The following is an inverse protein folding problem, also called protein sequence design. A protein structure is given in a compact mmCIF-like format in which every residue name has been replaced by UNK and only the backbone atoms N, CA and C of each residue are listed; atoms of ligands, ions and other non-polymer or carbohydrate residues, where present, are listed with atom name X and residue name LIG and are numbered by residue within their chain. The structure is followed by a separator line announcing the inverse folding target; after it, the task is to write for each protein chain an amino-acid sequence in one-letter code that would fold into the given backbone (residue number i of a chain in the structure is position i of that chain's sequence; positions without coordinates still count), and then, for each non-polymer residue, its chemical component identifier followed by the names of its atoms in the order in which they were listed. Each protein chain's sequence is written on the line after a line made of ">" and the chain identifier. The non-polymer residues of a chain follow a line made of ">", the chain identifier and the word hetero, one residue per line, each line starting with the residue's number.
data_IF_240307887817
#
_entry.id   IF_240307887817
#
_cell.length_a   1.000
_cell.length_b   1.000
_cell.length_c   1.000
_cell.angle_alpha   90.00
_cell.angle_beta   90.00
_cell.angle_gamma   90.00
#
_symmetry.space_group_name_H-M   'P 1'
#
loop_
_entity.id
_entity.type
_entity.pdbx_description
1 polymer ?
#
# COMPACT_ATOMS: atom_id res chain seq x y z
N UNK A 1 9.41 -17.27 -27.34
CA UNK A 1 8.54 -17.74 -25.78
C UNK A 1 9.55 -18.61 -24.94
N UNK A 2 9.26 -18.57 -24.02
CA UNK A 2 9.70 -19.41 -22.98
C UNK A 2 8.53 -20.18 -22.35
N UNK A 3 8.55 -21.60 -22.32
CA UNK A 3 7.58 -22.46 -21.82
C UNK A 3 7.45 -22.87 -20.73
N UNK A 4 6.40 -22.40 -19.65
CA UNK A 4 6.22 -22.96 -17.91
C UNK A 4 5.14 -23.95 -18.47
N UNK A 5 4.95 -25.39 -17.85
CA UNK A 5 3.96 -26.31 -17.61
C UNK A 5 3.70 -25.77 -15.75
N UNK A 6 2.68 -26.01 -15.50
CA UNK A 6 1.95 -25.89 -14.42
C UNK A 6 0.64 -27.20 -14.30
N UNK A 7 0.74 -27.01 -13.09
CA UNK A 7 -0.32 -28.12 -12.85
C UNK A 7 -1.41 -27.17 -12.32
N UNK A 8 -3.15 -27.82 -12.37
CA UNK A 8 -3.81 -26.99 -12.17
C UNK A 8 -3.83 -25.55 -10.73
N UNK A 9 -3.32 -27.12 -9.51
CA UNK A 9 -3.03 -26.28 -8.31
C UNK A 9 -1.91 -25.13 -8.10
N UNK A 10 -1.00 -25.17 -8.91
CA UNK A 10 0.48 -24.01 -9.40
C UNK A 10 -0.19 -22.80 -10.02
N UNK A 11 -1.05 -22.81 -11.12
CA UNK A 11 -1.68 -22.39 -11.84
C UNK A 11 -2.52 -21.10 -10.83
N UNK A 12 -3.56 -21.78 -10.10
CA UNK A 12 -4.71 -21.04 -9.22
C UNK A 12 -3.25 -20.39 -7.95
N UNK A 13 -2.46 -20.93 -7.39
CA UNK A 13 -1.46 -20.32 -6.89
C UNK A 13 -0.73 -19.36 -7.68
N UNK A 14 -0.18 -19.10 -8.82
CA UNK A 14 0.06 -18.41 -9.77
C UNK A 14 -1.09 -16.91 -9.92
N UNK A 15 -1.83 -17.08 -9.99
CA UNK A 15 -3.28 -16.72 -10.14
C UNK A 15 -3.59 -15.00 -8.65
N UNK A 16 -3.15 -16.33 -7.54
CA UNK A 16 -3.47 -15.13 -6.27
C UNK A 16 -2.01 -14.77 -6.31
N UNK A 17 -1.00 -14.91 -6.95
CA UNK A 17 0.07 -14.04 -6.02
C UNK A 17 0.09 -13.00 -7.70
N UNK A 18 0.08 -12.97 -8.74
CA UNK A 18 -0.24 -12.33 -9.65
C UNK A 18 -1.12 -11.01 -9.01
N UNK A 19 -2.24 -11.49 -8.54
CA UNK A 19 -3.34 -10.58 -8.31
C UNK A 19 -2.91 -9.67 -7.02
N UNK A 20 -2.09 -10.51 -5.98
CA UNK A 20 -1.68 -9.14 -4.78
C UNK A 20 -0.51 -8.92 -5.30
N UNK A 21 0.32 -9.32 -6.30
CA UNK A 21 1.59 -8.24 -6.82
C UNK A 21 1.03 -7.26 -7.77
N UNK A 22 0.03 -7.09 -8.10
CA UNK A 22 -0.32 -5.71 -8.93
C UNK A 22 -1.12 -5.34 -7.72
N UNK A 23 -1.90 -6.01 -7.28
CA UNK A 23 -2.61 -5.17 -5.81
C UNK A 23 -1.72 -4.46 -4.90
N UNK A 24 -0.53 -4.55 -4.71
CA UNK A 24 0.36 -3.96 -3.96
C UNK A 24 1.53 -3.01 -4.83
N UNK A 25 1.27 -3.61 -6.48
CA UNK A 25 2.17 -2.39 -6.99
C UNK A 25 1.13 -1.13 -7.19
N UNK A 26 -0.33 -1.20 -7.76
CA UNK A 26 -0.71 -0.44 -8.44
C UNK A 26 -2.03 -0.44 -7.88
N UNK A 27 -2.02 -0.72 -6.63
CA UNK A 27 -3.35 -0.47 -5.91
C UNK A 27 -3.73 0.92 -5.15
N UNK A 28 -2.48 1.40 -4.88
CA UNK A 28 -2.52 2.84 -4.20
C UNK A 28 -2.42 3.92 -5.09
N UNK A 29 -1.80 3.59 -6.39
CA UNK A 29 -1.67 4.83 -7.10
C UNK A 29 -2.91 5.49 -8.12
N UNK A 30 -3.00 6.44 -7.86
CA UNK A 30 -4.20 7.59 -8.37
C UNK A 30 -3.12 8.02 -9.60
N UNK A 31 -2.19 8.26 -9.82
CA UNK A 31 -1.64 8.63 -11.31
C UNK A 31 0.06 7.42 -11.09
N UNK A 32 0.19 7.58 -12.58
CA UNK A 32 1.60 6.73 -13.17
C UNK A 32 1.48 5.50 -12.58
N UNK A 33 0.42 4.67 -13.55
CA UNK A 33 0.08 3.01 -13.30
C UNK A 33 0.58 2.10 -14.01
N UNK A 34 1.24 1.21 -13.61
CA UNK A 34 2.11 0.68 -14.16
C UNK A 34 1.59 -0.17 -15.41
N UNK A 35 1.03 -0.22 -16.26
CA UNK A 35 0.39 -0.79 -17.53
C UNK A 35 1.31 -2.24 -17.45
N UNK A 36 2.45 -2.29 -17.92
CA UNK A 36 2.85 -3.50 -17.87
C UNK A 36 2.81 -4.83 -16.91
N UNK A 37 2.57 -4.62 -15.41
CA UNK A 37 2.20 -5.31 -14.53
C UNK A 37 0.56 -5.98 -15.05
N UNK A 38 -0.05 -4.76 -14.95
CA UNK A 38 -1.91 -4.91 -15.69
C UNK A 38 -2.02 -5.65 -16.73
N UNK A 39 -1.18 -5.50 -17.81
CA UNK A 39 -1.19 -6.27 -19.24
C UNK A 39 -0.76 -7.76 -18.20
N UNK A 40 0.48 -7.92 -17.84
CA UNK A 40 0.52 -9.59 -17.66
C UNK A 40 -0.24 -10.26 -16.89
N UNK A 41 -1.09 -9.55 -15.80
CA UNK A 41 -2.06 -10.05 -14.72
C UNK A 41 -2.89 -10.17 -16.28
N UNK A 42 -3.98 -9.74 -16.29
CA UNK A 42 -5.09 -9.72 -17.91
C UNK A 42 -4.47 -11.11 -18.80
N UNK A 43 -3.30 -10.91 -19.17
CA UNK A 43 -2.57 -12.31 -19.91
C UNK A 43 -3.12 -13.69 -19.37
N UNK A 44 -2.59 -13.78 -17.77
CA UNK A 44 -2.23 -14.75 -17.08
C UNK A 44 -3.85 -15.47 -16.73
N UNK A 45 -4.54 -13.94 -16.24
CA UNK A 45 -5.99 -14.38 -16.28
C UNK A 45 -6.92 -14.99 -17.28
N UNK A 46 -6.84 -14.67 -18.82
CA UNK A 46 -6.92 -14.55 -19.89
C UNK A 46 -6.94 -16.81 -19.82
N UNK A 47 -5.98 -17.08 -19.40
CA UNK A 47 -5.86 -18.69 -19.18
C UNK A 47 -6.86 -19.28 -18.52
N UNK A 48 -7.24 -18.83 -17.67
CA UNK A 48 -8.09 -19.28 -16.22
C UNK A 48 -8.99 -20.24 -16.56
N UNK A 49 -9.70 -20.17 -17.65
CA UNK A 49 -10.82 -20.91 -18.08
C UNK A 49 -10.34 -21.83 -18.59
N UNK A 50 -9.04 -22.17 -19.31
CA UNK A 50 -8.49 -23.13 -19.83
C UNK A 50 -7.71 -24.18 -18.56
N UNK A 51 -7.63 -23.51 -17.44
CA UNK A 51 -6.70 -24.23 -16.28
C UNK A 51 -7.90 -24.49 -15.93
N UNK A 52 -9.30 -24.66 -16.07
CA UNK A 52 -10.46 -25.06 -15.02
C UNK A 52 -10.54 -24.03 -13.72
N UNK A 53 -10.47 -23.35 -14.36
CA UNK A 53 -11.07 -21.37 -13.41
C UNK A 53 -11.85 -20.65 -13.73
N UNK A 54 -12.87 -21.01 -14.90
CA UNK A 54 -13.39 -20.11 -14.88
C UNK A 54 -14.42 -18.93 -14.30
N UNK A 55 -14.32 -19.69 -13.40
CA UNK A 55 -15.41 -18.48 -12.43
C UNK A 55 -13.89 -17.52 -11.86
N UNK A 56 -12.40 -17.44 -12.00
CA UNK A 56 -11.53 -16.76 -11.49
C UNK A 56 -11.49 -15.30 -12.39
N UNK A 57 -11.97 -15.44 -13.39
CA UNK A 57 -12.21 -14.29 -14.36
C UNK A 57 -13.32 -13.43 -15.18
N UNK A 58 -13.27 -12.49 -15.00
CA UNK A 58 -14.31 -11.53 -15.73
C UNK A 58 -13.92 -10.60 -16.99
N UNK A 59 -14.55 -11.03 -17.99
CA UNK A 59 -13.68 -10.07 -19.44
C UNK A 59 -15.02 -9.23 -19.60
N UNK A 60 -14.75 -8.32 -20.16
CA UNK A 60 -15.47 -6.98 -20.84
C UNK A 60 -14.74 -6.58 -22.18
N UNK A 61 -15.77 -6.40 -23.08
CA UNK A 61 -14.81 -5.40 -24.27
C UNK A 61 -14.91 -4.13 -23.93
N UNK A 62 -13.62 -3.72 -24.11
CA UNK A 62 -13.54 -1.98 -24.11
C UNK A 62 -13.58 -1.73 -25.07
N UNK A 63 -13.93 -0.50 -25.73
CA UNK A 63 -13.65 0.20 -26.95
C UNK A 63 -12.34 1.11 -27.03
N UNK A 64 -11.08 1.10 -26.59
CA UNK A 64 -10.05 1.87 -26.20
C UNK A 64 -9.93 3.79 -26.87
N UNK A 65 -11.13 4.31 -26.06
CA UNK A 65 -10.23 5.97 -25.59
C UNK A 65 -9.25 5.70 -24.84
N UNK A 66 -8.15 5.43 -26.00
CA UNK A 66 -6.85 5.97 -25.77
C UNK A 66 -6.88 6.81 -24.57
N UNK A 67 -6.11 6.70 -23.91
CA UNK A 67 -5.14 8.29 -23.16
C UNK A 67 -4.78 8.68 -23.81
N UNK A 68 -5.37 9.95 -24.01
CA UNK A 68 -4.49 11.22 -24.91
C UNK A 68 -3.33 11.37 -24.31
N UNK A 69 -2.65 10.92 -25.09
CA UNK A 69 -1.20 11.54 -25.46
C UNK A 69 -1.34 12.93 -25.97
N UNK A 70 -0.53 13.81 -25.08
CA UNK A 70 -1.12 15.36 -24.97
C UNK A 70 -0.63 16.49 -26.48
N UNK A 71 -0.27 15.16 -27.45
CA UNK A 71 0.62 15.60 -28.74
C UNK A 71 -0.42 14.42 -29.62
N UNK A 72 -1.62 15.98 -30.41
CA UNK A 72 -2.56 15.38 -31.40
C UNK A 72 -1.78 14.85 -32.39
N UNK A 73 -1.92 14.15 -32.78
CA UNK A 73 -1.64 13.25 -34.30
C UNK A 73 -2.94 12.27 -34.85
N UNK A 74 -4.06 12.89 -34.96
CA UNK A 74 -5.11 11.84 -35.44
C UNK A 74 -4.41 10.72 -36.89
N UNK A 75 -3.74 9.83 -36.17
CA UNK A 75 -3.93 8.57 -37.60
C UNK A 75 -4.79 7.35 -36.98
N UNK A 76 -5.32 6.91 -38.22
CA UNK A 76 -6.37 6.42 -38.07
C UNK A 76 -6.22 5.09 -36.86
N UNK A 77 -7.50 5.30 -36.03
CA UNK A 77 -7.96 4.50 -34.72
C UNK A 77 -8.72 3.54 -35.43
N UNK A 78 -7.91 2.48 -35.48
CA UNK A 78 -8.64 0.92 -35.71
C UNK A 78 -9.12 0.54 -34.05
N UNK A 79 -10.40 0.87 -34.25
CA UNK A 79 -11.09 0.31 -33.12
C UNK A 79 -10.74 -1.26 -32.70
N UNK A 80 -9.32 -1.71 -32.50
CA UNK A 80 -9.53 -3.13 -32.00
C UNK A 80 -10.21 -3.68 -30.78
N UNK A 81 -11.81 -3.79 -30.68
CA UNK A 81 -12.24 -4.28 -29.62
C UNK A 81 -11.38 -4.96 -28.68
N UNK A 82 -10.73 -4.75 -27.48
CA UNK A 82 -9.78 -5.79 -27.00
C UNK A 82 -10.48 -6.11 -25.71
N UNK A 83 -10.45 -7.60 -25.66
CA UNK A 83 -11.34 -8.13 -24.71
C UNK A 83 -10.35 -8.22 -23.57
N UNK A 84 -10.73 -7.48 -22.10
CA UNK A 84 -9.46 -7.07 -21.14
C UNK A 84 -10.40 -8.19 -20.20
N UNK A 85 -9.14 -8.86 -19.47
CA UNK A 85 -9.27 -10.21 -18.24
C UNK A 85 -9.13 -9.62 -17.01
N UNK A 86 -10.09 -9.60 -16.36
CA UNK A 86 -9.64 -9.31 -14.58
C UNK A 86 -9.85 -9.71 -13.74
N UNK A 87 -9.24 -10.14 -12.81
CA UNK A 87 -10.35 -10.96 -11.40
C UNK A 87 -11.28 -10.98 -11.08
N UNK A 88 -12.24 -12.05 -11.05
CA UNK A 88 -13.69 -11.61 -10.74
C UNK A 88 -13.87 -11.50 -9.62
N UNK A 89 -15.34 -10.94 -9.19
CA UNK A 89 -15.45 -10.37 -8.03
C UNK A 89 -15.66 -12.05 -7.31
N UNK A 90 -15.73 -12.97 -7.62
CA UNK A 90 -15.74 -14.27 -6.62
C UNK A 90 -14.27 -14.50 -6.28
N UNK A 91 -13.40 -14.04 -6.97
CA UNK A 91 -12.43 -14.48 -7.10
C UNK A 91 -11.37 -12.95 -6.03
N UNK A 92 -11.94 -12.16 -5.94
CA UNK A 92 -11.46 -11.13 -5.41
C UNK A 92 -11.91 -10.89 -3.94
N UNK A 93 -12.95 -12.12 -3.68
CA UNK A 93 -13.89 -12.18 -2.49
C UNK A 93 -13.18 -14.07 -2.01
N UNK A 94 -12.44 -14.64 -2.41
CA UNK A 94 -11.65 -15.21 -2.00
C UNK A 94 -11.35 -15.74 -0.31
N UNK A 95 -11.70 -15.91 0.15
CA UNK A 95 -11.68 -15.58 1.88
C UNK A 95 -10.20 -16.15 2.78
N UNK A 96 -9.41 -17.17 1.73
CA UNK A 96 -7.89 -17.26 1.92
C UNK A 96 -7.02 -15.97 1.24
N UNK A 97 -7.13 -16.07 0.40
CA UNK A 97 -6.63 -14.69 -0.51
C UNK A 97 -6.78 -13.34 0.37
N UNK A 98 -8.26 -12.79 0.90
CA UNK A 98 -8.74 -11.25 1.79
C UNK A 98 -8.13 -11.79 2.79
N UNK A 99 -7.90 -12.74 3.66
CA UNK A 99 -7.04 -12.83 4.59
C UNK A 99 -5.74 -12.66 4.73
N UNK A 100 -5.16 -12.99 3.63
CA UNK A 100 -3.29 -12.93 3.51
C UNK A 100 -3.25 -11.50 2.96
N UNK A 101 -4.31 -10.89 2.15
CA UNK A 101 -4.26 -9.63 2.01
C UNK A 101 -4.01 -8.87 3.76
N UNK A 102 -5.26 -9.22 4.49
CA UNK A 102 -5.68 -8.80 5.49
C UNK A 102 -4.63 -9.05 6.63
N UNK A 103 -3.45 -9.85 6.40
CA UNK A 103 -2.48 -9.88 7.88
C UNK A 103 -1.25 -9.25 6.80
N UNK A 104 -1.14 -9.09 5.99
CA UNK A 104 -0.15 -7.81 5.25
C UNK A 104 -0.27 -6.48 5.71
N UNK A 105 -1.53 -6.17 5.51
CA UNK A 105 -1.69 -4.86 5.74
C UNK A 105 -1.91 -4.57 7.17
N UNK A 106 -2.49 -5.16 7.67
CA UNK A 106 -2.44 -5.26 9.48
C UNK A 106 -1.27 -5.39 9.93
N UNK A 107 -0.21 -6.00 9.64
CA UNK A 107 1.72 -6.11 10.17
C UNK A 107 1.95 -4.33 9.43
N UNK A 108 1.91 -4.26 8.43
CA UNK A 108 2.39 -3.03 7.85
C UNK A 108 1.92 -1.67 8.22
N UNK A 109 0.59 -1.69 8.66
CA UNK A 109 -0.12 -0.81 9.37
C UNK A 109 0.46 -0.68 10.65
N UNK A 110 0.61 -1.46 11.52
CA UNK A 110 0.89 -1.59 12.70
C UNK A 110 2.57 -1.56 13.28
N UNK A 111 3.50 -1.86 12.11
CA UNK A 111 4.68 -1.47 11.85
C UNK A 111 5.14 0.12 11.62
N UNK A 112 4.57 0.47 10.53
CA UNK A 112 4.82 2.34 10.25
C UNK A 112 4.32 3.00 11.52
N UNK A 113 2.99 2.77 12.13
CA UNK A 113 2.38 3.39 13.01
C UNK A 113 3.02 3.76 14.58
N UNK A 114 3.32 2.34 14.91
CA UNK A 114 4.31 2.49 15.81
C UNK A 114 5.95 2.78 15.96
N UNK A 115 6.61 2.95 15.03
CA UNK A 115 7.77 3.77 14.82
C UNK A 115 6.86 5.31 14.65
N UNK A 116 5.97 5.45 13.86
CA UNK A 116 5.85 6.88 13.38
C UNK A 116 5.50 7.67 14.82
N UNK A 117 4.68 7.52 15.87
CA UNK A 117 4.28 7.22 17.25
C UNK A 117 5.47 7.28 17.60
N UNK A 118 6.44 6.68 18.20
CA UNK A 118 8.00 6.58 18.86
C UNK A 118 8.61 7.63 18.49
N UNK A 119 8.88 7.74 16.85
CA UNK A 119 9.39 8.99 16.27
C UNK A 119 8.86 10.48 17.06
N UNK A 120 7.01 10.60 16.91
CA UNK A 120 6.65 11.33 17.62
C UNK A 120 6.60 11.84 18.75
N UNK A 121 7.15 11.08 19.76
CA UNK A 121 7.36 11.03 21.33
C UNK A 121 8.49 11.06 21.77
N UNK A 122 9.49 10.44 20.79
CA UNK A 122 10.71 10.64 21.08
C UNK A 122 11.04 12.25 20.89
N UNK A 123 10.46 13.16 19.76
CA UNK A 123 10.97 14.44 19.39
C UNK A 123 10.17 15.13 20.26
N UNK A 124 9.05 14.63 21.12
CA UNK A 124 8.36 15.76 21.96
C UNK A 124 8.90 15.57 23.79
N UNK A 125 9.84 14.22 24.01
CA UNK A 125 10.59 14.51 25.21
C UNK A 125 11.69 14.93 25.41
N UNK A 126 12.96 14.69 23.66
CA UNK A 126 13.79 15.25 23.45
C UNK A 126 14.41 16.29 23.08
N UNK A 127 13.43 16.82 22.34
CA UNK A 127 13.19 18.22 21.81
C UNK A 127 13.27 17.94 20.42
N UNK A 128 12.73 18.94 19.52
CA UNK A 128 12.56 18.79 17.98
C UNK A 128 13.97 18.51 17.48
N UNK A 129 13.76 17.41 16.14
CA UNK A 129 15.05 16.92 15.47
C UNK A 129 15.95 16.46 16.30
N UNK A 130 15.48 15.35 17.55
CA UNK A 130 16.07 14.85 18.16
C UNK A 130 16.64 13.63 16.93
N UNK A 131 16.35 13.00 16.20
CA UNK A 131 17.37 12.24 15.50
C UNK A 131 18.53 12.67 15.02
N UNK A 132 18.37 14.10 14.57
CA UNK A 132 19.96 14.63 14.40
C UNK A 132 20.85 15.25 15.42
N UNK A 133 20.22 15.17 16.51
CA UNK A 133 21.09 15.85 17.99
C UNK A 133 21.64 14.50 18.69
N UNK A 134 21.42 13.40 18.74
CA UNK A 134 21.92 12.70 19.20
C UNK A 134 22.76 11.36 18.32
N UNK A 135 23.42 10.62 19.44
CA UNK A 135 24.28 9.54 18.18
C UNK A 135 23.35 8.72 17.59
N UNK A 136 23.50 8.18 16.48
CA UNK A 136 22.20 7.53 16.10
C UNK A 136 21.91 6.04 16.99
N UNK A 137 22.90 5.30 16.74
CA UNK A 137 23.14 4.29 17.96
C UNK A 137 21.70 4.67 18.53
N UNK A 138 22.28 5.61 19.86
CA UNK A 138 21.19 6.29 20.73
C UNK A 138 20.11 6.22 20.64
N UNK A 139 19.53 6.69 19.43
CA UNK A 139 18.44 6.74 18.73
C UNK A 139 17.83 5.45 18.44
N UNK A 140 18.73 4.91 17.38
CA UNK A 140 17.97 3.62 17.29
C UNK A 140 17.40 2.74 18.15
N UNK A 141 18.07 3.00 19.69
CA UNK A 141 17.81 2.14 20.76
C UNK A 141 16.55 2.64 21.45
N UNK A 142 16.26 4.12 21.38
CA UNK A 142 15.45 4.43 21.91
C UNK A 142 13.96 4.82 20.97
N UNK A 143 14.55 4.61 19.23
CA UNK A 143 13.21 4.23 18.45
C UNK A 143 12.34 3.14 18.53
N UNK A 144 13.46 1.56 18.95
CA UNK A 144 13.31 0.25 18.58
C UNK A 144 12.17 -0.10 20.53
N UNK A 145 12.70 0.74 21.43
CA UNK A 145 11.99 0.79 22.46
C UNK A 145 10.76 1.21 22.55
N UNK A 146 10.60 2.64 21.78
CA UNK A 146 9.23 2.88 21.75
C UNK A 146 8.23 2.52 20.57
N UNK A 147 8.69 2.15 19.90
CA UNK A 147 8.03 0.55 18.34
C UNK A 147 7.46 -0.49 19.41
N UNK A 148 8.39 -0.80 19.87
CA UNK A 148 7.90 -2.66 21.01
C UNK A 148 6.71 -2.10 21.47
N UNK A 149 6.62 -0.94 22.31
CA UNK A 149 5.97 -0.75 23.43
C UNK A 149 4.78 -0.30 22.37
N UNK A 150 4.67 0.38 21.26
CA UNK A 150 3.31 0.11 20.36
C UNK A 150 3.02 -0.99 20.09
N UNK A 151 3.78 -1.73 19.53
CA UNK A 151 3.63 -2.97 18.96
C UNK A 151 2.73 -3.68 19.78
N UNK A 152 3.51 -3.86 20.78
CA UNK A 152 2.72 -4.38 22.12
C UNK A 152 1.20 -4.22 22.24
N UNK A 153 0.92 -2.69 22.11
CA UNK A 153 -0.33 -2.21 22.52
C UNK A 153 -1.19 -2.40 21.83
N UNK A 154 -0.78 -2.37 20.40
CA UNK A 154 -1.55 -2.55 19.31
C UNK A 154 -1.99 -4.14 19.05
N UNK A 155 -0.81 -5.17 19.18
CA UNK A 155 -1.50 -6.48 19.14
C UNK A 155 -2.56 -6.72 20.59
N UNK A 156 -2.41 -6.19 21.23
CA UNK A 156 -3.38 -6.49 22.80
C UNK A 156 -4.59 -5.89 22.45
N UNK A 157 -4.51 -4.43 21.90
CA UNK A 157 -5.69 -3.69 22.15
C UNK A 157 -6.13 -3.47 20.93
N UNK A 158 -5.33 -3.17 19.37
CA UNK A 158 -5.96 -3.14 18.38
C UNK A 158 -5.39 -1.59 18.19
N UNK A 159 -6.38 -0.67 17.93
CA UNK A 159 -6.49 0.57 17.51
C UNK A 159 -7.72 0.94 18.53
N UNK A 160 -8.01 0.69 19.33
CA UNK A 160 -8.94 1.07 20.06
C UNK A 160 -8.67 1.90 21.32
N UNK A 161 -7.36 2.04 21.86
CA UNK A 161 -7.23 2.94 22.62
C UNK A 161 -6.37 4.38 22.18
N UNK A 162 -6.73 4.75 20.60
CA UNK A 162 -6.18 5.39 20.07
C UNK A 162 -7.23 6.75 19.76
N UNK A 163 -6.30 7.79 19.77
CA UNK A 163 -7.20 9.07 19.81
C UNK A 163 -6.34 10.00 19.45
N UNK A 164 -6.78 10.55 18.04
CA UNK A 164 -6.84 11.70 17.42
C UNK A 164 -7.25 13.00 18.29
N UNK A 165 -6.21 13.59 18.75
CA UNK A 165 -6.02 15.04 19.32
C UNK A 165 -5.95 16.29 17.88
N UNK A 166 -6.61 16.95 17.62
CA UNK A 166 -6.38 18.05 17.01
C UNK A 166 -6.04 19.04 17.59
N UNK A 167 -4.64 19.41 17.38
CA UNK A 167 -4.27 20.61 17.94
C UNK A 167 -5.05 21.67 17.94
N UNK A 168 -5.41 22.88 19.01
CA UNK A 168 -6.31 23.89 18.96
C UNK A 168 -4.82 24.72 18.72
N UNK A 169 -5.10 26.03 18.11
CA UNK A 169 -4.44 26.98 18.03
C UNK A 169 -3.52 27.69 19.20
N UNK A 170 -3.64 26.97 20.65
CA UNK A 170 -3.28 27.62 21.38
C UNK A 170 -2.24 26.91 21.96
N UNK A 171 -1.48 25.78 21.52
CA UNK A 171 -0.68 24.74 21.44
C UNK A 171 0.79 25.73 20.57
N UNK A 172 0.26 26.26 19.51
CA UNK A 172 1.08 27.11 19.43
C UNK A 172 1.38 28.60 20.13
N UNK A 173 1.00 29.07 20.08
CA UNK A 173 1.20 30.52 21.01
C UNK A 173 2.03 29.82 22.20
N UNK A 174 2.09 28.90 22.89
CA UNK A 174 2.96 28.19 23.94
C UNK A 174 4.42 28.17 23.75
N UNK A 175 4.60 27.61 22.48
CA UNK A 175 6.11 27.40 22.29
C UNK A 175 6.71 28.50 21.53
N UNK A 176 5.67 29.43 21.29
CA UNK A 176 5.87 31.21 20.68
C UNK A 176 6.71 31.79 22.06
N UNK A 177 6.23 31.90 23.07
CA UNK A 177 6.20 32.36 24.09
C UNK A 177 8.03 31.62 25.18
N UNK A 178 7.84 30.08 24.87
CA UNK A 178 9.18 30.15 25.41
C UNK A 178 10.20 29.69 24.50
N UNK A 179 10.16 30.46 23.28
CA UNK A 179 11.07 30.47 22.30
C UNK A 179 11.22 32.59 22.31
N UNK A 180 11.24 33.39 22.94
CA UNK A 180 10.62 34.75 23.28
C UNK A 180 11.15 34.63 24.70
N UNK A 181 10.61 33.40 25.89
CA UNK A 181 11.94 34.06 26.81
C UNK A 181 13.20 33.65 26.93
N UNK A 182 14.10 32.87 25.99
CA UNK A 182 15.04 32.53 25.92
C UNK A 182 15.95 33.59 25.57
N UNK A 183 15.48 34.75 24.93
CA UNK A 183 16.34 35.74 24.48
C UNK A 183 16.49 36.99 25.47
N UNK A 184 16.93 36.80 27.02
CA UNK A 184 17.27 37.86 27.73
C UNK A 184 17.93 37.60 29.17
N UNK A 185 18.92 37.22 29.13
CA UNK A 185 19.69 37.06 30.30
C UNK A 185 21.73 36.84 29.72
#
# INVERSE_FOLDING_TARGET
>A
MVGLALTPEQFKALLRMIYVANTVINGHREKGYLKEYDDLEQYIFSRAGAAGFPAATWSHKTSDIGSESADGDLSEVSSQEEEHHHPSRIFENDRELVALMDEYDRAMVTEFLAETLAERDIERKHGPAAKTRMPEKDYEELLDCYAEAYAEEFQKFGFGRMVVVKETAEAEKKVGRIAKGRKLS
#
